data_IF_824925612728
#
_entry.id   IF_824925612728
#
_cell.length_a   1.000
_cell.length_b   1.000
_cell.length_c   1.000
_cell.angle_alpha   90.00
_cell.angle_beta   90.00
_cell.angle_gamma   90.00
#
_symmetry.space_group_name_H-M   'P 1'
#
loop_
_entity.id
_entity.type
_entity.pdbx_description
1 polymer ?
#
# COMPACT_ATOMS: atom_id res chain seq x y z
N UNK A 1 3.76 -7.83 6.02
CA UNK A 1 4.64 -9.04 6.73
C UNK A 1 3.47 -9.44 7.80
N UNK A 2 3.50 -9.11 8.68
CA UNK A 2 2.41 -9.31 9.92
C UNK A 2 1.19 -9.23 9.70
N UNK A 3 0.48 -8.25 9.12
CA UNK A 3 -0.98 -8.06 8.44
C UNK A 3 -1.29 -8.84 7.57
N UNK A 4 -0.34 -9.65 6.89
CA UNK A 4 -1.08 -10.50 5.92
C UNK A 4 -0.63 -12.02 5.72
N UNK A 5 0.02 -12.05 6.96
CA UNK A 5 1.04 -13.48 6.93
C UNK A 5 1.76 -13.92 5.69
N UNK A 6 2.62 -12.84 5.17
CA UNK A 6 3.55 -12.79 4.05
C UNK A 6 2.68 -13.56 3.09
N UNK A 7 1.30 -12.60 2.69
CA UNK A 7 0.60 -12.69 1.89
C UNK A 7 -0.34 -14.41 1.67
N UNK A 8 -0.42 -15.06 3.04
CA UNK A 8 -1.09 -15.44 2.91
C UNK A 8 -2.57 -16.08 3.32
N UNK A 9 -2.87 -14.82 4.26
CA UNK A 9 -3.61 -14.13 4.59
C UNK A 9 -4.25 -13.33 3.55
N UNK A 10 -5.43 -13.49 3.04
CA UNK A 10 -6.08 -11.68 1.97
C UNK A 10 -7.01 -11.32 3.02
N UNK A 11 -7.03 -10.51 3.04
CA UNK A 11 -8.79 -9.66 3.58
C UNK A 11 -9.59 -10.10 3.04
N UNK A 12 -10.22 -10.60 4.15
CA UNK A 12 -11.51 -11.30 3.71
C UNK A 12 -12.30 -10.84 2.74
N UNK A 13 -12.64 -9.01 2.82
CA UNK A 13 -14.01 -8.21 2.38
C UNK A 13 -13.76 -7.81 0.85
N UNK A 14 -14.65 -7.93 0.39
CA UNK A 14 -14.94 -7.18 -0.62
C UNK A 14 -14.65 -5.56 -0.30
N UNK A 15 -13.61 -5.07 -1.29
CA UNK A 15 -13.47 -3.60 -0.94
C UNK A 15 -14.20 -3.12 -1.39
N UNK A 16 -15.01 -3.26 -2.62
CA UNK A 16 -16.38 -2.30 -2.81
C UNK A 16 -17.39 -2.59 -1.82
N UNK A 17 -17.54 -3.71 -1.30
CA UNK A 17 -18.44 -3.73 0.23
C UNK A 17 -18.38 -3.02 1.42
N UNK A 18 -16.83 -3.42 1.62
CA UNK A 18 -16.41 -1.83 2.69
C UNK A 18 -16.37 -0.54 2.42
N UNK A 19 -16.14 -0.08 1.31
CA UNK A 19 -16.29 1.25 1.17
C UNK A 19 -17.70 1.27 0.52
N UNK A 20 -18.82 0.92 0.21
CA UNK A 20 -19.81 1.23 0.61
C UNK A 20 -20.77 1.44 1.43
N UNK A 21 -20.01 0.30 2.74
CA UNK A 21 -20.61 0.69 3.75
C UNK A 21 -20.10 1.83 4.65
N UNK A 22 -19.04 1.49 4.28
CA UNK A 22 -18.66 3.12 5.15
C UNK A 22 -19.08 4.52 4.74
N UNK A 23 -19.73 4.64 3.32
CA UNK A 23 -20.37 5.87 2.69
C UNK A 23 -21.88 6.03 3.15
N UNK A 24 -22.41 4.82 3.76
CA UNK A 24 -23.71 4.92 3.81
C UNK A 24 -24.11 4.67 5.42
N UNK A 25 -23.15 4.34 6.35
CA UNK A 25 -23.06 3.65 7.79
C UNK A 25 -21.74 4.83 8.58
N UNK A 26 -20.75 5.39 7.95
CA UNK A 26 -20.17 6.86 8.00
C UNK A 26 -19.98 7.81 8.25
N UNK A 27 -21.02 8.80 8.45
CA UNK A 27 -21.35 10.20 8.37
C UNK A 27 -19.67 11.11 8.30
N UNK A 28 -18.59 10.74 9.20
CA UNK A 28 -17.60 11.31 9.34
C UNK A 28 -16.36 10.67 7.92
N UNK A 29 -16.49 9.50 7.73
CA UNK A 29 -15.99 8.81 6.25
C UNK A 29 -16.50 8.78 5.13
N UNK A 30 -17.64 9.29 5.04
CA UNK A 30 -18.86 9.10 3.47
C UNK A 30 -18.06 9.43 2.66
N UNK A 31 -17.54 11.22 2.28
CA UNK A 31 -17.15 12.12 1.57
C UNK A 31 -15.80 11.44 1.26
N UNK A 32 -14.96 10.94 2.08
CA UNK A 32 -13.65 10.17 1.55
C UNK A 32 -13.76 8.77 1.03
N UNK A 33 -14.97 8.09 1.75
CA UNK A 33 -15.13 6.99 1.17
C UNK A 33 -15.77 6.41 -0.45
N UNK A 34 -16.40 7.92 -0.73
CA UNK A 34 -17.38 8.12 -2.00
C UNK A 34 -16.05 8.14 -2.93
N UNK A 35 -14.94 8.75 -2.59
CA UNK A 35 -13.64 9.47 -3.75
C UNK A 35 -13.26 7.67 -4.08
N UNK A 36 -13.14 6.62 -2.75
CA UNK A 36 -12.28 5.55 -3.07
C UNK A 36 -13.06 4.57 -3.65
N UNK A 37 -14.13 4.47 -3.34
CA UNK A 37 -14.87 3.84 -3.97
C UNK A 37 -15.41 4.39 -6.12
N UNK A 38 -15.14 5.73 -6.01
CA UNK A 38 -15.64 6.25 -7.46
C UNK A 38 -13.65 6.05 -7.78
N UNK A 39 -12.75 5.94 -7.45
CA UNK A 39 -11.62 5.64 -7.75
C UNK A 39 -11.35 4.30 -7.95
N UNK A 40 -12.00 3.05 -7.21
CA UNK A 40 -11.72 1.24 -7.22
C UNK A 40 -12.76 1.19 -8.34
N UNK A 41 -13.96 1.89 -9.36
CA UNK A 41 -14.63 1.59 -10.10
C UNK A 41 -13.52 1.88 -11.07
N UNK A 42 -13.05 2.72 -11.02
CA UNK A 42 -12.27 3.72 -11.75
C UNK A 42 -11.07 2.42 -12.76
N UNK A 43 -10.53 1.96 -11.54
CA UNK A 43 -9.38 0.79 -11.58
C UNK A 43 -9.74 -0.58 -12.00
N UNK A 44 -11.15 -1.11 -11.90
CA UNK A 44 -11.67 -2.17 -12.29
C UNK A 44 -12.16 -1.71 -13.38
N UNK A 45 -12.56 -0.58 -14.36
CA UNK A 45 -13.12 -0.28 -15.84
C UNK A 45 -11.87 -0.25 -16.42
N UNK A 46 -10.61 0.35 -16.08
CA UNK A 46 -9.28 0.28 -16.92
C UNK A 46 -8.87 -0.98 -17.24
N UNK A 47 -8.87 -1.88 -16.03
CA UNK A 47 -8.26 -3.47 -16.15
C UNK A 47 -9.29 -4.25 -16.32
N UNK A 48 -10.40 -3.77 -16.35
CA UNK A 48 -11.37 -4.54 -16.90
C UNK A 48 -11.83 -6.14 -16.05
N UNK A 49 -11.99 -5.81 -15.00
CA UNK A 49 -12.06 -6.32 -13.44
C UNK A 49 -13.81 -5.88 -13.07
N UNK A 50 -13.91 -7.11 -12.11
CA UNK A 50 -15.18 -6.90 -11.53
C UNK A 50 -14.80 -6.16 -10.04
N UNK A 51 -15.20 -5.32 -9.88
CA UNK A 51 -14.96 -4.29 -8.45
C UNK A 51 -15.11 -5.36 -7.20
N UNK A 52 -16.30 -5.87 -7.66
CA UNK A 52 -17.21 -6.55 -6.32
C UNK A 52 -15.58 -7.96 -6.28
N UNK A 53 -14.91 -8.42 -6.76
CA UNK A 53 -14.13 -9.55 -6.58
C UNK A 53 -12.96 -9.10 -6.23
N UNK A 54 -12.61 -7.59 -6.04
CA UNK A 54 -11.19 -7.26 -5.72
C UNK A 54 -11.55 -7.53 -4.15
N UNK A 55 -10.55 -7.71 -3.21
CA UNK A 55 -10.29 -8.31 -1.71
C UNK A 55 -9.41 -7.38 -1.13
N UNK A 56 -10.12 -6.99 0.28
CA UNK A 56 -8.86 -6.33 0.63
C UNK A 56 -9.29 -5.84 2.01
N UNK A 57 -8.62 -5.02 2.79
CA UNK A 57 -9.28 -4.78 4.37
C UNK A 57 -10.63 -3.84 4.49
N UNK A 58 -11.17 -3.81 5.52
CA UNK A 58 -12.23 -2.94 6.12
C UNK A 58 -12.16 -1.66 5.77
N UNK A 59 -10.47 -1.42 5.48
CA UNK A 59 -10.34 0.27 5.70
C UNK A 59 -10.29 0.23 3.80
N UNK A 60 -10.67 -0.44 2.67
CA UNK A 60 -10.77 -0.24 1.58
C UNK A 60 -9.71 -0.47 0.96
N UNK A 61 -8.56 -0.57 1.76
CA UNK A 61 -7.06 -1.27 1.10
C UNK A 61 -6.91 -2.47 0.55
N UNK A 62 -6.10 -2.68 -0.39
CA UNK A 62 -5.87 -4.03 -1.32
C UNK A 62 -4.84 -4.11 -1.97
N UNK A 63 -4.62 -5.63 -2.45
CA UNK A 63 -3.55 -6.04 -3.05
C UNK A 63 -2.06 -6.30 -1.93
N UNK A 64 -1.48 -6.67 -2.26
CA UNK A 64 -0.20 -7.01 -1.30
C UNK A 64 0.63 -5.73 -0.58
N UNK A 65 0.41 -4.45 -1.10
CA UNK A 65 0.82 -3.33 -0.74
C UNK A 65 0.26 -2.58 0.03
N UNK A 66 -1.63 -3.23 0.15
CA UNK A 66 -2.58 -2.78 0.96
C UNK A 66 -2.55 -1.02 0.72
N UNK A 67 -2.51 -0.29 -0.99
CA UNK A 67 -2.85 0.20 -1.37
C UNK A 67 -4.54 1.25 -1.42
N UNK A 68 -4.73 2.21 -0.60
CA UNK A 68 -6.13 2.49 -1.11
C UNK A 68 -6.35 3.10 -2.86
N UNK A 69 -7.70 2.55 -3.09
CA UNK A 69 -7.92 2.94 -4.88
C UNK A 69 -7.05 4.22 -5.37
N UNK A 70 -7.17 4.95 -4.71
CA UNK A 70 -6.93 6.37 -5.13
C UNK A 70 -4.98 6.56 -4.88
N UNK A 71 -4.38 5.76 -4.18
CA UNK A 71 -2.95 5.94 -3.92
C UNK A 71 -2.81 5.13 -5.00
N UNK A 72 -3.20 3.28 -5.18
CA UNK A 72 -3.22 3.04 -6.01
C UNK A 72 -2.99 3.71 -8.00
N UNK A 73 -3.80 4.24 -7.87
CA UNK A 73 -4.32 5.15 -9.33
C UNK A 73 -3.32 5.68 -9.79
N UNK A 74 -2.75 6.42 -8.73
CA UNK A 74 -1.97 7.51 -8.80
C UNK A 74 -0.70 7.04 -8.73
N UNK A 75 -0.01 6.32 -8.01
CA UNK A 75 1.12 5.65 -7.59
C UNK A 75 2.06 4.20 -7.36
N UNK A 76 0.48 3.42 -8.26
CA UNK A 76 1.48 2.17 -8.93
C UNK A 76 1.74 2.16 -9.93
N UNK A 77 2.84 1.45 -10.57
CA UNK A 77 3.82 0.79 -11.48
C UNK A 77 3.35 -0.21 -12.11
N UNK A 78 3.72 -0.24 -13.28
CA UNK A 78 3.75 -1.43 -13.93
C UNK A 78 5.48 -1.64 -14.62
N UNK A 79 6.06 -2.72 -12.95
CA UNK A 79 7.66 -2.62 -13.27
C UNK A 79 8.03 -3.86 -14.12
N UNK A 80 6.86 -4.54 -14.25
CA UNK A 80 7.67 -5.79 -14.87
C UNK A 80 7.74 -5.62 -16.49
N UNK A 81 6.89 -4.33 -17.16
CA UNK A 81 6.51 -4.10 -18.12
C UNK A 81 5.59 -4.63 -18.74
N UNK A 82 4.39 -5.88 -18.45
CA UNK A 82 3.88 -6.97 -18.34
C UNK A 82 2.67 -6.11 -19.57
N UNK A 83 2.42 -4.71 -19.43
CA UNK A 83 0.90 -4.03 -19.50
C UNK A 83 -0.29 -3.78 -18.44
N UNK A 84 0.28 -4.57 -17.45
CA UNK A 84 -0.94 -3.81 -16.26
C UNK A 84 -0.28 -3.63 -15.35
N UNK A 85 -0.98 -3.19 -14.11
CA UNK A 85 -0.34 -2.77 -12.93
C UNK A 85 -1.13 -3.42 -12.12
N UNK A 86 -0.25 -4.81 -11.79
CA UNK A 86 -1.52 -5.71 -11.03
C UNK A 86 -1.03 -5.19 -9.47
N UNK A 87 -2.22 -5.54 -8.54
CA UNK A 87 -1.94 -5.12 -7.24
C UNK A 87 -1.48 -6.71 -6.21
N UNK A 88 -1.36 -7.55 -7.06
CA UNK A 88 -1.13 -9.42 -6.42
C UNK A 88 0.19 -9.85 -7.45
N UNK A 89 1.09 -8.90 -8.36
CA UNK A 89 2.19 -9.46 -8.95
C UNK A 89 3.19 -8.27 -7.89
N UNK A 90 4.47 -9.23 -7.43
CA UNK A 90 5.47 -8.86 -6.78
C UNK A 90 6.34 -8.03 -7.32
N UNK A 91 6.72 -7.85 -8.06
CA UNK A 91 7.40 -7.13 -9.27
C UNK A 91 7.01 -5.37 -9.23
N UNK A 92 5.56 -5.29 -9.57
CA UNK A 92 4.89 -4.22 -9.82
C UNK A 92 4.65 -3.71 -7.47
N UNK A 93 4.44 -4.77 -6.91
CA UNK A 93 4.24 -3.98 -5.97
C UNK A 93 5.09 -3.36 -5.50
N UNK A 94 6.39 -3.86 -5.18
CA UNK A 94 7.77 -3.52 -4.89
C UNK A 94 8.03 -1.83 -5.41
N UNK A 95 8.40 -2.11 -6.83
CA UNK A 95 8.56 -0.96 -7.80
C UNK A 95 7.08 0.33 -7.54
N UNK A 96 6.02 0.21 -6.94
CA UNK A 96 4.78 1.11 -6.58
C UNK A 96 5.17 1.49 -5.11
N UNK A 97 5.75 0.55 -3.82
CA UNK A 97 5.78 1.21 -2.96
C UNK A 97 7.50 1.59 -2.80
N UNK A 98 8.29 1.45 -3.61
CA UNK A 98 9.50 2.41 -3.77
C UNK A 98 9.32 3.76 -4.59
N UNK A 99 8.22 3.38 -6.00
CA UNK A 99 7.82 4.88 -6.28
C UNK A 99 6.90 5.72 -5.53
N UNK A 100 5.84 4.89 -5.02
CA UNK A 100 5.26 5.78 -3.67
C UNK A 100 6.19 6.78 -2.34
N UNK A 101 7.24 6.13 -2.17
CA UNK A 101 8.26 6.27 -0.69
C UNK A 101 8.69 7.87 -1.40
N UNK A 102 9.28 7.71 -2.85
CA UNK A 102 10.13 8.53 -3.30
C UNK A 102 9.20 9.77 -3.67
N UNK A 103 7.92 9.63 -4.21
CA UNK A 103 6.89 10.88 -4.21
C UNK A 103 6.56 11.16 -3.00
N UNK A 104 6.68 11.01 -1.45
CA UNK A 104 6.92 10.92 -0.27
C UNK A 104 7.73 11.68 0.48
N UNK A 105 8.86 11.81 -0.86
CA UNK A 105 10.08 12.54 0.03
C UNK A 105 11.13 11.22 0.55
N UNK A 106 11.26 9.91 0.27
CA UNK A 106 12.10 9.61 0.35
C UNK A 106 13.78 10.19 -0.35
N UNK A 107 14.16 10.34 0.71
CA UNK A 107 16.03 10.46 -0.38
C UNK A 107 16.70 9.70 -1.00
N UNK A 108 17.43 9.68 -1.90
CA UNK A 108 18.41 9.08 -2.54
C UNK A 108 19.34 8.64 -1.98
N UNK A 109 20.04 7.43 -2.30
CA UNK A 109 21.43 7.35 -1.23
C UNK A 109 21.26 7.35 0.23
N UNK A 110 20.01 7.25 0.65
CA UNK A 110 19.87 7.07 1.92
C UNK A 110 20.50 6.52 3.05
N UNK A 111 21.13 6.89 3.95
CA UNK A 111 22.23 5.97 5.27
C UNK A 111 21.76 6.59 6.68
N UNK A 112 20.46 7.97 6.82
CA UNK A 112 20.06 8.46 7.82
C UNK A 112 18.54 7.84 8.12
N UNK A 113 18.41 6.86 8.90
CA UNK A 113 16.97 6.20 9.34
C UNK A 113 16.77 6.65 10.81
N UNK A 114 17.02 7.99 11.22
CA UNK A 114 16.54 8.27 12.65
C UNK A 114 15.20 8.85 12.49
N UNK A 115 15.21 8.65 14.03
CA UNK A 115 13.38 9.42 13.75
C UNK A 115 13.38 10.60 13.47
N UNK A 116 12.29 11.12 12.53
CA UNK A 116 12.08 12.17 12.07
C UNK A 116 13.26 12.49 11.12
N UNK A 117 13.66 11.59 10.37
CA UNK A 117 14.73 11.87 9.44
C UNK A 117 13.89 11.83 8.56
N UNK A 118 14.23 12.16 6.74
CA UNK A 118 13.23 12.55 5.67
C UNK A 118 12.83 10.84 5.27
N UNK A 119 14.09 9.98 5.28
CA UNK A 119 13.55 8.70 5.21
C UNK A 119 12.49 8.15 6.26
N UNK A 120 12.41 8.30 7.41
CA UNK A 120 11.54 8.05 8.22
C UNK A 120 9.83 8.60 8.03
N UNK A 121 9.88 9.96 7.86
CA UNK A 121 9.09 10.82 7.42
C UNK A 121 8.16 10.21 6.55
N UNK A 122 8.79 9.83 5.42
CA UNK A 122 8.61 9.20 4.10
C UNK A 122 7.76 7.87 4.34
N UNK A 123 8.65 6.87 5.20
CA UNK A 123 7.81 5.85 5.80
C UNK A 123 6.65 5.60 6.22
N UNK A 124 6.50 7.06 7.65
CA UNK A 124 5.59 7.37 8.05
C UNK A 124 4.04 7.46 7.23
N UNK A 125 4.23 8.06 6.06
CA UNK A 125 3.36 8.16 5.05
C UNK A 125 2.67 7.25 4.56
N UNK A 126 3.16 5.82 4.76
CA UNK A 126 2.26 4.83 4.19
C UNK A 126 1.50 4.45 5.16
N UNK A 127 1.92 4.56 6.33
CA UNK A 127 0.82 4.62 7.57
C UNK A 127 0.94 5.32 8.74
N UNK A 128 0.23 6.35 8.73
CA UNK A 128 -0.05 7.42 9.87
C UNK A 128 0.42 6.88 11.12
N UNK A 129 1.76 6.32 11.06
CA UNK A 129 1.86 5.94 12.92
C UNK A 129 3.10 6.03 13.17
N UNK A 130 3.49 6.36 13.92
CA UNK A 130 5.27 6.82 14.58
C UNK A 130 5.55 5.23 14.77
N UNK A 131 4.69 4.14 15.41
CA UNK A 131 4.97 2.83 15.67
C UNK A 131 5.07 2.22 14.39
N UNK A 132 4.20 2.48 13.75
CA UNK A 132 5.02 1.87 12.17
C UNK A 132 5.89 1.52 11.88
N UNK A 133 6.27 3.61 11.18
CA UNK A 133 7.84 3.64 11.10
C UNK A 133 8.59 3.30 11.36
N UNK A 134 8.82 3.22 12.92
CA UNK A 134 9.58 2.67 13.68
C UNK A 134 10.16 1.07 13.57
N UNK A 135 8.65 0.56 13.60
CA UNK A 135 8.67 -1.08 12.89
C UNK A 135 9.39 -1.65 11.98
N UNK A 136 9.31 -0.85 10.51
CA UNK A 136 10.02 -0.62 9.56
C UNK A 136 11.00 -0.96 9.91
N UNK A 137 11.59 0.30 10.28
CA UNK A 137 12.93 0.71 10.14
C UNK A 137 13.95 -0.44 11.04
N UNK A 138 13.29 -0.86 12.16
CA UNK A 138 14.04 -1.89 13.25
C UNK A 138 14.29 -2.62 12.36
N UNK A 139 13.37 -3.24 11.69
CA UNK A 139 13.14 -4.59 10.43
C UNK A 139 14.26 -4.39 9.36
N UNK A 140 14.21 -3.31 9.08
CA UNK A 140 14.96 -3.07 7.65
C UNK A 140 16.63 -3.69 8.57
N UNK A 141 16.51 -2.49 10.20
CA UNK A 141 18.13 -2.96 10.31
C UNK A 141 18.75 -4.41 10.60
N UNK A 142 17.31 -4.73 11.06
CA UNK A 142 17.76 -6.76 11.69
C UNK A 142 17.92 -7.14 10.37
N UNK A 143 17.32 -7.21 9.13
CA UNK A 143 17.24 -7.65 7.87
C UNK A 143 18.80 -7.26 7.39
N UNK A 144 19.49 -6.12 7.68
CA UNK A 144 20.53 -5.56 7.22
C UNK A 144 21.56 -6.28 8.09
N UNK A 145 21.86 -6.64 9.61
CA UNK A 145 22.94 -7.08 9.69
C UNK A 145 23.01 -8.40 9.32
N UNK A 146 21.73 -9.30 9.27
CA UNK A 146 21.91 -10.28 8.61
C UNK A 146 22.18 -11.03 7.00
N UNK A 147 22.10 -9.97 6.11
CA UNK A 147 22.31 -9.84 4.77
C UNK A 147 24.38 -9.98 5.37
N UNK A 148 24.67 -8.57 5.92
CA UNK A 148 25.94 -8.61 5.71
C UNK A 148 26.80 -9.71 6.78
N UNK A 149 25.95 -10.47 7.42
CA UNK A 149 27.10 -11.94 7.98
C UNK A 149 27.39 -13.05 6.94
N UNK A 150 26.25 -13.10 6.00
CA UNK A 150 26.20 -14.10 4.89
C UNK A 150 27.28 -14.36 4.53
N UNK A 151 27.92 -12.85 4.11
CA UNK A 151 29.29 -12.63 2.94
C UNK A 151 30.59 -12.38 3.88
#
# INVERSE_FOLDING_TARGET
GIETNYGKRHAEYSVFNSLYTQVISLPKRSSWATRELFELLLYSKEQNINPFELQGSYAGAFGYGQFIPSSFNRLSIDYNRDGTKDPYNWEDVLGSIAYYLTENGYPKNNYNFSFRSPAWRSIRTYNRSDKYANTVIDFRNELSKKVFLSY
#
